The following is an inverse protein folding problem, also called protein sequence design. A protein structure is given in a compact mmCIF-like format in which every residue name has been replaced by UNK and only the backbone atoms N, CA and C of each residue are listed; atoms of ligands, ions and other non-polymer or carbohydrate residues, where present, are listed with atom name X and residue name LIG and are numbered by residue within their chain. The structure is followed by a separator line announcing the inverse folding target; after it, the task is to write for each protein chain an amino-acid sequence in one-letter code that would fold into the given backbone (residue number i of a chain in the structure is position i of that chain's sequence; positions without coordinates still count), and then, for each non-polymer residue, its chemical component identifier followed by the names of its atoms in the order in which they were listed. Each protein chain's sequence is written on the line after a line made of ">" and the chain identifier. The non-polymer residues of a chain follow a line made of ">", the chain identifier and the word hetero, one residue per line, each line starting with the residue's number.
data_IF_730789520475
#
_entry.id   IF_730789520475
#
_cell.length_a   1.000
_cell.length_b   1.000
_cell.length_c   1.000
_cell.angle_alpha   90.00
_cell.angle_beta   90.00
_cell.angle_gamma   90.00
#
_symmetry.space_group_name_H-M   'P 1'
#
loop_
_entity.id
_entity.type
_entity.pdbx_description
1 polymer ?
#
# COMPACT_ATOMS: atom_id res chain seq x y z
N UNK A 1 29.94 -26.06 -11.75
CA UNK A 1 30.00 -24.29 -12.29
C UNK A 1 28.83 -24.05 -12.84
N UNK A 2 27.90 -24.24 -13.20
CA UNK A 2 26.86 -23.89 -13.96
C UNK A 2 25.46 -23.56 -12.38
N UNK A 3 25.63 -24.36 -11.43
CA UNK A 3 24.72 -24.50 -10.71
C UNK A 3 24.67 -23.58 -9.43
N UNK A 4 26.17 -22.55 -9.30
CA UNK A 4 26.35 -21.68 -8.01
C UNK A 4 26.13 -20.71 -9.05
N UNK A 5 25.85 -19.89 -9.74
CA UNK A 5 25.59 -19.09 -10.61
C UNK A 5 24.20 -18.72 -10.39
N UNK A 6 23.26 -19.80 -10.49
CA UNK A 6 21.95 -20.06 -9.70
C UNK A 6 21.56 -19.80 -8.67
N UNK A 7 22.40 -20.46 -7.88
CA UNK A 7 22.35 -19.77 -6.50
C UNK A 7 22.38 -17.97 -6.20
N UNK A 8 23.53 -18.11 -6.27
CA UNK A 8 23.56 -16.11 -6.35
C UNK A 8 22.97 -15.17 -6.44
N UNK A 9 21.96 -15.59 -7.84
CA UNK A 9 21.07 -14.33 -7.79
C UNK A 9 19.70 -14.75 -7.05
N UNK A 10 19.42 -15.64 -6.40
CA UNK A 10 18.76 -16.15 -5.44
C UNK A 10 19.10 -15.63 -3.81
N UNK A 11 20.50 -15.10 -3.59
CA UNK A 11 20.91 -14.75 -2.46
C UNK A 11 20.79 -12.85 -2.50
N UNK A 12 21.10 -12.74 -3.78
CA UNK A 12 21.58 -11.62 -3.83
C UNK A 12 20.31 -10.32 -3.85
N UNK A 13 18.86 -11.22 -3.73
CA UNK A 13 17.58 -10.57 -3.49
C UNK A 13 17.44 -10.47 -2.19
N UNK A 14 17.66 -10.77 -1.00
CA UNK A 14 17.46 -11.45 -0.12
C UNK A 14 18.27 -10.66 1.06
N UNK A 15 19.34 -10.64 0.42
CA UNK A 15 20.08 -9.77 1.48
C UNK A 15 20.18 -8.02 1.65
N UNK A 16 19.28 -7.65 0.33
CA UNK A 16 19.09 -6.41 0.39
C UNK A 16 17.73 -5.68 1.32
N UNK A 17 17.40 -6.66 1.72
CA UNK A 17 15.99 -6.69 2.74
C UNK A 17 16.24 -6.66 4.13
N UNK A 18 17.38 -6.51 4.53
CA UNK A 18 17.87 -6.94 5.98
C UNK A 18 18.61 -5.60 6.74
N UNK A 19 18.41 -4.80 5.98
CA UNK A 19 19.29 -3.40 6.77
C UNK A 19 18.60 -2.44 6.56
N UNK A 20 17.41 -2.30 6.78
CA UNK A 20 16.74 -1.22 7.80
C UNK A 20 15.92 -1.33 8.26
N UNK A 21 14.92 -2.79 8.92
CA UNK A 21 13.95 -2.50 9.83
C UNK A 21 14.06 -2.45 11.00
N UNK A 22 13.71 -1.09 11.71
CA UNK A 22 14.01 -1.39 12.88
C UNK A 22 13.17 -2.39 14.09
N UNK A 23 13.14 -3.16 14.74
CA UNK A 23 12.61 -4.07 15.17
C UNK A 23 11.98 -3.38 16.13
N UNK A 24 12.58 -2.51 16.87
CA UNK A 24 11.69 -1.98 18.07
C UNK A 24 10.02 -1.32 17.69
N UNK A 25 9.19 -1.10 16.56
CA UNK A 25 8.19 -0.84 16.07
C UNK A 25 6.92 -2.06 15.81
N UNK A 26 7.39 -3.68 15.61
CA UNK A 26 6.75 -4.31 15.48
C UNK A 26 6.62 -5.19 17.17
N UNK A 27 7.06 -4.67 17.93
CA UNK A 27 7.00 -5.69 19.29
C UNK A 27 5.79 -5.47 19.66
N UNK A 28 5.94 -3.70 19.93
CA UNK A 28 4.09 -3.09 20.55
C UNK A 28 2.97 -3.53 20.18
N UNK A 29 2.76 -4.23 18.82
CA UNK A 29 1.27 -4.54 18.47
C UNK A 29 0.84 -6.10 18.47
N UNK A 30 1.63 -6.76 18.98
CA UNK A 30 1.75 -8.57 19.65
C UNK A 30 1.17 -8.62 21.01
N UNK A 31 0.97 -7.55 22.01
CA UNK A 31 0.69 -7.96 23.07
C UNK A 31 -0.80 -7.50 23.07
N UNK A 32 -1.36 -7.01 22.81
CA UNK A 32 -2.73 -6.58 22.25
C UNK A 32 -3.42 -7.71 22.10
N UNK A 33 -3.48 -8.28 21.09
CA UNK A 33 -4.07 -9.44 20.42
C UNK A 33 -4.27 -10.61 20.94
N UNK A 34 -3.80 -10.91 22.21
CA UNK A 34 -3.68 -12.25 22.81
C UNK A 34 -4.31 -11.95 24.71
N UNK A 35 -5.25 -11.54 24.45
CA UNK A 35 -6.54 -10.89 26.05
C UNK A 35 -7.78 -11.29 26.13
N UNK A 36 -8.30 -11.62 24.56
CA UNK A 36 -9.53 -11.76 24.74
C UNK A 36 -10.69 -12.74 24.19
N UNK A 37 -9.63 -13.71 25.05
CA UNK A 37 -10.31 -15.22 24.97
C UNK A 37 -10.52 -15.74 26.03
N UNK A 38 -10.86 -15.22 27.57
CA UNK A 38 -11.65 -15.35 28.65
C UNK A 38 -13.43 -15.96 28.66
N UNK A 39 -13.77 -16.42 28.48
CA UNK A 39 -15.01 -16.90 28.77
C UNK A 39 -15.75 -16.21 29.66
N UNK A 40 -16.68 -15.96 29.43
CA UNK A 40 -18.20 -15.62 30.39
C UNK A 40 -19.33 -16.30 30.01
N UNK A 41 -19.16 -17.52 30.13
CA UNK A 41 -20.71 -18.55 29.88
C UNK A 41 -21.27 -17.89 31.17
N UNK A 42 -23.03 -17.07 30.43
CA UNK A 42 -23.48 -17.49 31.24
C UNK A 42 -25.28 -16.89 30.65
N UNK A 43 -26.18 -17.96 30.28
CA UNK A 43 -27.12 -19.01 30.54
C UNK A 43 -28.15 -18.44 31.10
N UNK A 44 -28.98 -17.04 31.16
CA UNK A 44 -29.84 -17.33 32.19
C UNK A 44 -30.90 -16.45 31.33
N UNK A 45 -31.90 -17.26 31.16
CA UNK A 45 -33.22 -16.54 30.89
C UNK A 45 -34.18 -15.67 31.08
N UNK A 46 -34.41 -14.25 30.76
CA UNK A 46 -35.43 -13.99 31.42
C UNK A 46 -36.41 -13.24 29.60
N UNK A 47 -37.46 -14.13 29.85
CA UNK A 47 -39.05 -13.60 28.85
C UNK A 47 -39.29 -12.13 29.60
N UNK A 48 -39.41 -11.34 28.64
CA UNK A 48 -40.70 -10.60 29.17
C UNK A 48 -41.38 -9.98 27.48
N UNK A 49 -42.74 -10.55 27.34
CA UNK A 49 -43.20 -9.68 26.64
C UNK A 49 -43.62 -8.27 27.13
N UNK A 50 -43.43 -6.85 26.58
CA UNK A 50 -44.50 -6.19 26.28
C UNK A 50 -44.39 -4.82 25.36
N UNK A 51 -44.83 -4.45 24.53
CA UNK A 51 -45.20 -2.96 23.69
C UNK A 51 -46.45 -3.43 24.36
N UNK A 52 -47.28 -1.93 24.24
CA UNK A 52 -47.33 -0.72 23.30
C UNK A 52 -47.80 0.62 24.00
N UNK A 53 -47.12 1.65 23.52
CA UNK A 53 -48.05 2.89 23.26
C UNK A 53 -47.77 4.01 23.55
N UNK A 54 -48.08 5.08 22.41
CA UNK A 54 -48.09 6.56 22.01
C UNK A 54 -46.65 7.62 22.52
N UNK A 55 -46.45 8.45 22.38
CA UNK A 55 -46.89 9.43 20.87
C UNK A 55 -46.46 10.87 21.21
N UNK A 56 -46.03 11.83 20.24
CA UNK A 56 -45.73 13.28 19.80
C UNK A 56 -44.41 13.72 20.13
N UNK A 57 -44.05 13.95 19.20
CA UNK A 57 -43.45 15.20 18.60
C UNK A 57 -42.50 16.02 19.58
N UNK A 58 -40.98 16.70 18.56
CA UNK A 58 -40.81 17.84 18.66
C UNK A 58 -39.15 18.16 18.06
N UNK A 59 -39.45 18.93 17.29
CA UNK A 59 -37.94 19.18 16.86
C UNK A 59 -37.32 20.42 17.56
N UNK A 60 -35.53 19.81 17.82
CA UNK A 60 -35.00 20.88 17.77
C UNK A 60 -33.57 20.65 17.12
N UNK A 61 -33.20 21.52 16.33
CA UNK A 61 -31.94 21.75 15.68
C UNK A 61 -31.09 23.29 16.31
N UNK A 62 -29.77 23.04 16.31
CA UNK A 62 -28.36 23.43 17.57
C UNK A 62 -28.71 22.53 18.66
N UNK A 63 -27.34 22.03 18.83
CA UNK A 63 -25.39 23.20 18.13
C UNK A 63 -24.54 22.07 18.20
N UNK A 64 -23.75 22.32 17.06
CA UNK A 64 -22.00 22.21 17.68
C UNK A 64 -21.61 21.83 18.61
N UNK A 65 -21.02 20.61 19.47
CA UNK A 65 -20.27 20.83 20.41
C UNK A 65 -19.12 19.79 19.91
N UNK A 66 -17.96 20.34 19.42
CA UNK A 66 -16.95 19.56 19.39
C UNK A 66 -16.44 19.44 20.83
N UNK A 67 -16.71 18.31 21.25
CA UNK A 67 -15.51 17.54 22.19
C UNK A 67 -14.37 16.63 21.72
N UNK A 68 -13.33 17.32 20.87
CA UNK A 68 -12.27 16.60 21.03
C UNK A 68 -11.59 16.54 22.78
N UNK A 69 -11.87 14.66 22.76
CA UNK A 69 -10.81 14.34 23.97
C UNK A 69 -10.85 12.92 23.51
N UNK A 70 -9.24 12.49 23.35
CA UNK A 70 -8.76 11.21 23.24
C UNK A 70 -8.09 10.83 22.04
N UNK A 71 -7.11 10.78 21.90
CA UNK A 71 -6.04 10.18 20.81
C UNK A 71 -6.02 8.79 21.01
N UNK A 72 -6.59 8.29 20.76
CA UNK A 72 -6.51 6.79 20.24
C UNK A 72 -6.86 6.47 19.07
N UNK A 73 -5.85 7.02 18.08
CA UNK A 73 -5.92 6.48 16.76
C UNK A 73 -5.59 5.30 16.32
N UNK A 74 -7.05 4.75 16.98
CA UNK A 74 -7.30 3.61 16.25
C UNK A 74 -6.55 3.27 14.82
N UNK A 75 -5.86 2.97 14.24
CA UNK A 75 -5.07 2.87 12.63
C UNK A 75 -6.30 2.34 12.02
N UNK A 76 -6.92 3.44 11.53
CA UNK A 76 -7.71 3.03 10.35
C UNK A 76 -7.17 2.27 9.94
N UNK A 77 -8.04 0.80 9.66
CA UNK A 77 -7.95 -0.21 8.95
C UNK A 77 -8.09 0.20 7.48
N UNK A 78 -6.91 0.21 6.72
CA UNK A 78 -6.86 0.41 5.24
C UNK A 78 -8.23 -0.85 4.38
N UNK A 79 -9.15 0.05 4.19
CA UNK A 79 -10.43 -0.85 3.35
C UNK A 79 -10.58 -0.06 2.12
N UNK A 80 -10.16 -0.82 1.57
CA UNK A 80 -10.63 -0.61 -0.29
C UNK A 80 -11.79 -1.06 -0.60
N UNK A 81 -13.03 -0.65 -1.06
CA UNK A 81 -14.33 -0.93 -1.74
C UNK A 81 -14.39 -2.31 -2.72
N UNK A 82 -13.34 -2.12 -3.51
CA UNK A 82 -13.29 -2.67 -4.72
C UNK A 82 -12.04 -3.48 -4.82
N UNK A 83 -11.38 -4.63 -3.65
CA UNK A 83 -10.77 -5.53 -3.51
C UNK A 83 -11.44 -6.58 -2.71
N UNK A 84 -12.46 -6.82 -2.10
CA UNK A 84 -13.05 -7.56 -0.94
C UNK A 84 -12.99 -8.96 -2.07
N UNK A 85 -13.86 -9.29 -3.36
CA UNK A 85 -13.64 -10.37 -3.57
C UNK A 85 -12.76 -10.69 -4.56
N UNK A 86 -11.48 -9.66 -4.83
CA UNK A 86 -10.70 -9.62 -5.83
C UNK A 86 -9.25 -10.40 -5.50
N UNK A 87 -8.89 -11.38 -5.93
CA UNK A 87 -7.65 -12.42 -5.89
C UNK A 87 -6.53 -11.96 -5.15
N UNK A 88 -6.27 -10.73 -5.57
CA UNK A 88 -4.94 -9.84 -5.06
C UNK A 88 -5.37 -9.30 -3.73
N UNK A 89 -6.27 -9.42 -3.47
CA UNK A 89 -6.72 -8.66 -1.75
C UNK A 89 -5.40 -8.61 -0.84
N UNK A 90 -5.14 -9.81 -0.69
CA UNK A 90 -4.04 -9.98 0.66
C UNK A 90 -2.71 -8.90 0.15
N UNK A 91 -2.73 -9.35 -1.72
CA UNK A 91 -1.13 -8.90 -1.41
C UNK A 91 -1.17 -6.94 -1.75
N UNK A 92 -2.48 -6.83 -2.08
CA UNK A 92 -2.46 -5.00 -2.06
C UNK A 92 -2.22 -4.97 -1.00
N UNK A 93 -3.07 -5.40 -0.03
CA UNK A 93 -3.19 -4.56 1.81
C UNK A 93 -1.43 -4.87 2.17
N UNK A 94 -1.15 -6.16 2.11
CA UNK A 94 0.30 -6.37 2.17
C UNK A 94 1.23 -5.09 1.53
N UNK A 95 0.80 -4.91 0.67
CA UNK A 95 2.23 -3.54 -0.34
C UNK A 95 1.53 -2.16 -0.01
N UNK A 96 0.56 -1.79 0.61
CA UNK A 96 -0.17 -1.12 1.34
C UNK A 96 0.37 -0.71 2.93
N UNK A 97 0.38 -1.80 3.26
CA UNK A 97 0.95 -1.55 4.73
C UNK A 97 2.23 -1.50 4.51
N UNK A 98 3.03 -1.88 3.65
CA UNK A 98 4.97 -1.51 3.15
C UNK A 98 5.19 -0.69 2.84
N UNK A 99 3.81 0.29 2.23
CA UNK A 99 3.68 1.17 1.97
C UNK A 99 4.22 1.76 0.02
N UNK A 100 4.52 0.56 -0.38
CA UNK A 100 4.76 0.33 -1.76
C UNK A 100 3.77 1.05 -2.87
N UNK A 101 2.47 0.78 -2.05
CA UNK A 101 1.51 1.32 -2.96
C UNK A 101 0.31 2.14 -1.88
N UNK A 102 -0.71 3.43 -2.58
CA UNK A 102 -1.39 4.12 -2.00
C UNK A 102 -2.88 3.77 -2.88
N UNK A 103 -3.94 3.64 -2.54
CA UNK A 103 -5.11 3.75 -3.08
C UNK A 103 -5.15 4.81 -3.53
N UNK A 104 -6.55 5.24 -4.21
CA UNK A 104 -7.07 6.09 -4.46
C UNK A 104 -8.30 7.09 -3.69
N UNK A 105 -8.08 8.68 -3.81
CA UNK A 105 -9.26 9.30 -2.95
C UNK A 105 -10.46 8.74 -3.43
N UNK A 106 -11.18 8.59 -2.14
CA UNK A 106 -12.13 7.91 -2.36
C UNK A 106 -12.56 6.62 -2.00
N UNK A 107 -11.36 5.90 -1.49
CA UNK A 107 -11.02 4.46 -0.82
C UNK A 107 -11.15 3.24 -2.12
N UNK A 108 -10.64 3.54 -3.02
CA UNK A 108 -10.84 2.52 -4.46
C UNK A 108 -9.37 2.41 -4.62
N UNK A 109 -8.87 1.21 -4.85
CA UNK A 109 -7.57 0.47 -5.50
C UNK A 109 -7.51 0.92 -6.77
N UNK A 110 -8.37 0.32 -7.62
CA UNK A 110 -8.44 0.09 -8.62
C UNK A 110 -7.58 -1.31 -9.30
N UNK A 111 -7.70 -2.66 -8.95
CA UNK A 111 -6.82 -4.04 -9.19
C UNK A 111 -6.53 -3.71 -10.37
N UNK A 112 -7.33 -4.03 -11.19
CA UNK A 112 -7.48 -4.00 -12.63
C UNK A 112 -7.52 -3.00 -13.76
N UNK A 113 -6.93 -1.96 -13.14
CA UNK A 113 -6.60 -0.82 -14.08
C UNK A 113 -5.04 -1.22 -14.70
N UNK A 114 -4.66 -0.73 -15.30
CA UNK A 114 -3.68 -0.62 -16.56
C UNK A 114 -2.72 0.44 -15.65
N UNK A 115 -1.26 0.23 -15.53
CA UNK A 115 -0.25 1.12 -14.73
C UNK A 115 0.47 1.48 -15.73
N UNK A 116 1.20 2.76 -16.01
CA UNK A 116 1.97 3.26 -16.83
C UNK A 116 3.19 3.18 -16.12
N UNK A 117 4.39 3.63 -16.99
CA UNK A 117 5.45 2.98 -16.72
C UNK A 117 6.20 4.04 -15.32
N UNK A 118 5.74 5.14 -15.38
CA UNK A 118 5.80 6.39 -14.51
C UNK A 118 5.48 5.48 -13.04
N UNK A 119 4.20 5.15 -13.09
CA UNK A 119 3.82 4.48 -11.87
C UNK A 119 4.44 3.60 -11.01
N UNK A 120 4.77 2.43 -12.17
CA UNK A 120 5.21 1.03 -11.96
C UNK A 120 7.06 1.25 -11.67
N UNK A 121 7.60 2.42 -12.00
CA UNK A 121 8.79 3.24 -11.78
C UNK A 121 8.58 3.65 -10.23
N UNK A 122 7.22 4.51 -9.67
CA UNK A 122 7.20 4.39 -8.42
C UNK A 122 6.71 4.00 -7.17
N UNK A 123 6.42 2.67 -7.77
CA UNK A 123 6.20 2.06 -6.99
C UNK A 123 7.59 0.99 -6.70
N UNK A 124 8.47 0.61 -7.52
CA UNK A 124 9.02 0.01 -7.79
C UNK A 124 10.16 0.61 -6.91
N UNK A 125 10.19 1.79 -6.77
CA UNK A 125 11.50 2.93 -5.67
C UNK A 125 11.01 2.32 -4.58
N UNK A 126 10.21 2.68 -4.31
CA UNK A 126 9.20 2.78 -2.68
C UNK A 126 9.54 1.17 -2.32
N UNK A 127 9.36 0.35 -2.85
CA UNK A 127 9.37 -0.98 -2.40
C UNK A 127 10.98 -1.67 -2.45
N UNK A 128 12.14 -0.52 -3.26
CA UNK A 128 13.13 -1.00 -3.06
C UNK A 128 14.33 -0.44 -2.73
N UNK A 129 13.11 0.83 -1.65
CA UNK A 129 14.21 1.80 -1.05
C UNK A 129 15.04 2.53 -1.79
N UNK A 130 15.13 2.77 -3.22
CA UNK A 130 15.93 3.94 -4.01
C UNK A 130 16.14 4.86 -3.86
N UNK A 131 17.70 5.54 -3.53
CA UNK A 131 18.01 7.14 -3.37
C UNK A 131 18.68 7.34 -4.08
N UNK A 132 19.77 6.56 -4.88
CA UNK A 132 20.55 7.03 -5.65
C UNK A 132 19.65 8.02 -6.92
N UNK A 133 20.19 9.00 -7.79
CA UNK A 133 19.46 8.91 -8.68
C UNK A 133 20.68 9.96 -9.94
N UNK A 134 20.19 9.98 -10.85
CA UNK A 134 21.41 10.81 -12.08
C UNK A 134 20.51 11.56 -13.22
N UNK A 135 21.28 11.64 -13.77
CA UNK A 135 20.26 13.45 -14.81
C UNK A 135 20.02 12.64 -15.97
N UNK A 136 18.59 12.74 -16.30
CA UNK A 136 18.13 12.35 -17.21
C UNK A 136 18.36 13.38 -18.83
N UNK A 137 18.31 12.21 -19.89
CA UNK A 137 18.62 12.61 -20.98
C UNK A 137 17.15 12.45 -22.09
N UNK A 138 15.90 12.06 -21.43
CA UNK A 138 14.89 11.85 -22.28
C UNK A 138 14.00 13.55 -22.70
N UNK A 139 13.87 13.13 -23.66
CA UNK A 139 12.95 13.99 -24.53
C UNK A 139 11.73 14.49 -24.36
N UNK A 140 11.17 13.72 -23.79
CA UNK A 140 9.85 13.00 -23.10
C UNK A 140 9.31 13.38 -21.49
N UNK A 141 10.43 13.55 -20.78
CA UNK A 141 10.28 13.80 -19.26
C UNK A 141 11.47 15.17 -18.98
N UNK A 142 10.80 15.74 -18.11
CA UNK A 142 10.86 17.15 -17.90
C UNK A 142 10.58 17.30 -16.11
N UNK A 143 11.89 18.30 -15.59
CA UNK A 143 11.90 18.37 -14.19
C UNK A 143 10.83 19.01 -14.00
N UNK A 144 9.91 19.13 -14.23
CA UNK A 144 8.34 19.67 -13.78
C UNK A 144 7.39 18.56 -13.99
N UNK A 145 7.79 17.28 -14.20
CA UNK A 145 6.96 16.02 -13.98
C UNK A 145 6.86 15.25 -12.82
N UNK A 146 5.85 15.00 -12.42
CA UNK A 146 5.47 14.70 -10.95
C UNK A 146 6.40 13.33 -10.97
N UNK A 147 6.73 12.31 -12.12
CA UNK A 147 7.56 11.11 -12.23
C UNK A 147 8.78 11.39 -12.31
N UNK A 148 9.35 13.07 -12.25
CA UNK A 148 10.80 12.96 -12.78
C UNK A 148 11.98 12.50 -11.96
N UNK A 149 11.56 12.67 -10.35
CA UNK A 149 12.78 12.25 -9.53
C UNK A 149 12.46 10.83 -9.70
N UNK A 150 11.43 9.77 -9.69
CA UNK A 150 11.61 8.09 -9.82
C UNK A 150 11.61 7.83 -11.28
N UNK A 151 12.04 8.36 -12.24
CA UNK A 151 12.26 7.89 -13.47
C UNK A 151 14.02 8.05 -12.99
N UNK A 152 14.69 9.32 -12.53
CA UNK A 152 15.99 9.68 -12.12
C UNK A 152 16.47 8.43 -11.51
N UNK A 153 15.76 8.01 -10.84
CA UNK A 153 15.53 6.79 -9.46
C UNK A 153 15.95 5.36 -10.52
N UNK A 154 15.01 4.71 -11.07
CA UNK A 154 15.01 4.13 -11.79
C UNK A 154 15.92 3.48 -12.71
N UNK A 155 16.46 5.06 -13.43
CA UNK A 155 17.52 4.62 -14.51
C UNK A 155 19.11 4.80 -13.60
N UNK A 156 19.25 5.39 -12.76
CA UNK A 156 20.50 4.97 -11.67
C UNK A 156 20.64 3.78 -11.16
N UNK A 157 19.40 3.35 -10.72
CA UNK A 157 19.29 2.05 -10.55
C UNK A 157 19.17 1.05 -11.60
N UNK A 158 19.44 1.02 -13.10
CA UNK A 158 19.35 0.13 -13.63
C UNK A 158 18.34 -0.46 -14.32
N UNK A 159 17.17 -0.07 -13.74
CA UNK A 159 15.67 -0.67 -13.79
C UNK A 159 15.37 -0.30 -15.39
N UNK A 160 15.54 0.62 -15.82
CA UNK A 160 15.35 1.16 -17.27
C UNK A 160 16.14 2.19 -18.05
N UNK A 161 16.68 1.97 -19.17
CA UNK A 161 17.47 2.92 -20.09
C UNK A 161 16.54 3.44 -21.14
N UNK A 162 15.18 3.67 -21.05
CA UNK A 162 14.34 4.28 -22.13
C UNK A 162 14.73 3.41 -23.64
N UNK A 163 14.54 3.93 -24.50
CA UNK A 163 14.37 3.69 -25.85
C UNK A 163 15.26 4.42 -26.59
N UNK A 164 15.77 3.41 -28.05
CA UNK A 164 16.58 4.32 -29.06
C UNK A 164 16.49 5.64 -29.30
N UNK A 165 15.58 6.30 -29.19
CA UNK A 165 15.02 7.79 -29.78
C UNK A 165 14.84 8.66 -28.50
N UNK A 166 15.86 8.15 -27.63
CA UNK A 166 15.66 9.02 -26.19
C UNK A 166 14.46 9.50 -25.85
N UNK A 167 13.75 8.40 -25.53
CA UNK A 167 12.47 8.61 -25.05
C UNK A 167 12.13 7.55 -23.88
N UNK A 168 11.69 7.86 -22.81
CA UNK A 168 11.42 7.12 -21.66
C UNK A 168 9.90 6.44 -21.74
N UNK A 169 8.91 6.99 -22.08
CA UNK A 169 7.52 6.87 -22.50
C UNK A 169 6.90 6.94 -21.43
N UNK A 170 6.80 7.69 -20.15
CA UNK A 170 6.57 7.13 -18.67
C UNK A 170 4.69 7.43 -18.50
N UNK A 171 4.28 7.89 -19.71
CA UNK A 171 2.84 7.30 -19.80
C UNK A 171 1.88 6.60 -20.69
N UNK A 172 3.16 5.79 -21.32
CA UNK A 172 2.77 4.33 -21.70
C UNK A 172 2.31 2.97 -20.51
N UNK A 173 1.50 2.43 -20.87
CA UNK A 173 1.13 1.19 -19.77
C UNK A 173 2.70 0.37 -20.15
N UNK A 174 2.73 0.18 -19.11
CA UNK A 174 4.02 -0.75 -18.90
C UNK A 174 3.21 -2.32 -19.14
N UNK A 175 4.58 -3.27 -20.31
CA UNK A 175 4.26 -4.27 -20.24
C UNK A 175 5.15 -5.53 -19.63
N UNK A 176 3.81 -6.58 -19.96
CA UNK A 176 4.30 -7.78 -18.43
C UNK A 176 5.77 -8.15 -19.04
N UNK A 177 6.66 -7.89 -20.32
CA UNK A 177 7.78 -8.33 -20.06
C UNK A 177 8.84 -7.34 -19.67
N UNK A 178 8.17 -6.34 -19.53
CA UNK A 178 9.22 -5.08 -19.17
C UNK A 178 8.80 -5.31 -17.85
N UNK A 179 8.33 -5.73 -17.40
CA UNK A 179 8.35 -6.01 -15.64
C UNK A 179 9.34 -7.25 -15.25
N UNK A 180 8.98 -8.18 -16.39
CA UNK A 180 9.52 -8.99 -16.29
C UNK A 180 11.30 -8.93 -15.90
N UNK A 181 11.47 -8.26 -16.92
CA UNK A 181 13.17 -7.49 -17.38
C UNK A 181 13.64 -7.12 -16.27
N UNK A 182 12.74 -6.30 -15.42
CA UNK A 182 12.91 -5.55 -14.24
C UNK A 182 13.40 -5.59 -12.77
N UNK A 183 12.13 -7.31 -12.41
CA UNK A 183 12.05 -7.82 -11.45
C UNK A 183 12.73 -9.45 -11.42
N UNK A 184 13.28 -9.49 -12.63
CA UNK A 184 14.31 -10.83 -12.39
C UNK A 184 16.16 -10.73 -12.44
#
# INVERSE_FOLDING_TARGET
>A
MKNIIKKLAAFGLCAVLTINMNVVAYANILDDIIDDTTIIDNTEDVDNTENPDSSEDVNNTESNETNVDDNNVKAEAIVFSDIDDHWAKDWIKDAVNLGFVSGYEGGTFKPDNTITRAEFSTMLNKAMQIDISEKLNFSDVRESDWFYKEIQKSVAAGFFSGYENNTFRPNNPIKREEVSKVVA
#
